data_IF_783297844074
#
_entry.id   IF_783297844074
#
_cell.length_a   1.000
_cell.length_b   1.000
_cell.length_c   1.000
_cell.angle_alpha   90.00
_cell.angle_beta   90.00
_cell.angle_gamma   90.00
#
_symmetry.space_group_name_H-M   'P 1'
#
loop_
_entity.id
_entity.type
_entity.pdbx_description
1 polymer ?
#
# COMPACT_ATOMS: atom_id res chain seq x y z
N UNK A 1 10.53 34.10 -0.14
CA UNK A 1 9.80 33.06 -0.08
C UNK A 1 10.82 31.63 -0.64
N UNK A 2 11.91 30.98 0.55
CA UNK A 2 12.13 30.46 -0.20
C UNK A 2 12.58 28.99 1.31
N UNK A 3 12.59 29.46 2.27
CA UNK A 3 13.60 28.21 3.30
C UNK A 3 12.41 27.48 4.17
N UNK A 4 11.34 27.90 4.60
CA UNK A 4 10.45 27.69 4.99
C UNK A 4 9.60 26.24 3.97
N UNK A 5 9.46 25.83 3.24
CA UNK A 5 9.23 24.88 1.52
C UNK A 5 10.33 24.15 1.87
N UNK A 6 11.59 24.68 2.28
CA UNK A 6 12.45 23.72 1.63
C UNK A 6 12.91 22.63 2.99
N UNK A 7 12.35 23.48 4.34
CA UNK A 7 12.60 22.85 5.22
C UNK A 7 11.49 22.02 5.56
N UNK A 8 10.41 22.01 5.23
CA UNK A 8 9.17 21.04 5.55
C UNK A 8 9.56 20.04 4.37
N UNK A 9 10.47 20.02 3.20
CA UNK A 9 10.38 19.02 2.19
C UNK A 9 11.38 18.22 3.12
N UNK A 10 12.38 18.74 4.07
CA UNK A 10 12.96 18.18 5.08
C UNK A 10 12.44 16.86 6.29
N UNK A 11 11.46 18.15 6.89
CA UNK A 11 10.60 17.84 7.77
C UNK A 11 9.71 16.69 7.92
N UNK A 12 9.09 16.33 6.64
CA UNK A 12 8.00 15.36 6.26
C UNK A 12 8.60 13.92 6.51
N UNK A 13 8.43 13.42 7.30
CA UNK A 13 8.92 11.60 7.53
C UNK A 13 7.99 11.54 6.02
N UNK A 14 7.61 11.59 4.89
CA UNK A 14 6.85 10.94 4.39
C UNK A 14 6.81 8.70 4.22
N UNK A 15 8.30 8.77 4.40
CA UNK A 15 8.66 7.48 4.04
C UNK A 15 8.55 6.82 5.51
N UNK A 16 7.91 7.53 6.28
CA UNK A 16 8.14 6.57 7.32
C UNK A 16 6.50 6.51 7.63
N UNK A 17 5.96 7.07 7.19
CA UNK A 17 4.44 6.52 7.16
C UNK A 17 4.14 5.36 7.19
N UNK A 18 2.98 4.44 8.00
CA UNK A 18 2.53 3.30 7.69
C UNK A 18 1.35 3.48 7.01
N UNK A 19 1.20 2.22 5.56
CA UNK A 19 0.70 2.00 4.39
C UNK A 19 -1.00 3.00 4.33
N UNK A 20 -1.30 2.74 6.01
CA UNK A 20 -2.51 3.12 5.95
C UNK A 20 -2.92 4.84 5.87
N UNK A 21 -2.21 5.07 6.77
CA UNK A 21 -2.06 6.62 6.71
C UNK A 21 -1.16 7.15 5.36
N UNK A 22 -0.49 6.91 4.72
CA UNK A 22 0.11 7.10 3.54
C UNK A 22 -1.18 6.97 2.17
N UNK A 23 -2.19 6.15 2.65
CA UNK A 23 -3.21 5.97 1.56
C UNK A 23 -4.61 6.64 1.91
N UNK A 24 -4.69 7.31 3.10
CA UNK A 24 -5.81 8.01 3.35
C UNK A 24 -5.43 9.30 3.39
N UNK A 25 -3.78 10.07 3.02
CA UNK A 25 -3.20 10.98 2.92
C UNK A 25 -3.34 11.12 1.40
N UNK A 26 -3.01 10.27 0.62
CA UNK A 26 -3.45 10.19 -0.99
C UNK A 26 -4.72 9.94 -1.14
N UNK A 27 -6.03 9.87 -0.43
CA UNK A 27 -7.34 9.44 -0.96
C UNK A 27 -8.01 11.11 -0.42
N UNK A 28 -6.95 11.74 0.65
CA UNK A 28 -7.56 13.09 0.55
C UNK A 28 -7.30 13.92 0.02
N UNK A 29 -5.72 13.88 -1.04
CA UNK A 29 -5.41 14.89 -2.01
C UNK A 29 -6.26 14.28 -3.39
N UNK A 30 -7.00 13.06 -3.49
CA UNK A 30 -7.24 12.58 -4.86
C UNK A 30 -8.55 13.37 -5.58
N UNK A 31 -7.70 14.01 -6.37
CA UNK A 31 -8.39 14.81 -7.11
C UNK A 31 -9.24 14.11 -8.56
N UNK A 32 -10.56 14.37 -8.60
CA UNK A 32 -11.79 13.23 -9.94
C UNK A 32 -10.97 13.46 -11.18
N UNK A 33 -9.86 14.19 -11.39
CA UNK A 33 -9.22 14.62 -12.87
C UNK A 33 -7.40 14.44 -12.54
N UNK A 34 -7.04 13.25 -11.78
CA UNK A 34 -6.02 12.98 -11.64
C UNK A 34 -5.83 11.63 -12.56
N UNK A 35 -4.58 11.83 -13.22
CA UNK A 35 -4.08 10.62 -14.24
C UNK A 35 -4.20 9.50 -13.71
N UNK A 36 -3.46 9.14 -12.67
CA UNK A 36 -3.57 8.05 -11.23
C UNK A 36 -4.90 7.84 -10.89
N UNK A 37 -5.81 6.80 -11.27
CA UNK A 37 -6.69 6.13 -10.73
C UNK A 37 -5.94 5.26 -9.20
N UNK A 38 -5.87 5.72 -8.09
CA UNK A 38 -6.18 4.86 -7.02
C UNK A 38 -7.04 4.11 -6.76
N UNK A 39 -8.46 3.93 -7.15
CA UNK A 39 -9.02 2.84 -7.42
C UNK A 39 -8.51 1.74 -8.01
N UNK A 40 -8.09 2.17 -9.41
CA UNK A 40 -7.05 1.01 -10.27
C UNK A 40 -5.65 0.51 -8.91
N UNK A 41 -5.32 1.30 -8.28
CA UNK A 41 -4.50 0.86 -7.83
C UNK A 41 -4.49 -0.06 -6.97
N UNK A 42 -5.83 0.35 -5.99
CA UNK A 42 -6.39 -0.80 -4.96
C UNK A 42 -6.56 -1.43 -5.71
N UNK A 43 -7.07 -1.79 -7.26
CA UNK A 43 -7.99 -3.12 -7.47
C UNK A 43 -6.71 -3.81 -8.18
N UNK A 44 -5.75 -3.33 -8.84
CA UNK A 44 -4.32 -4.44 -8.94
C UNK A 44 -3.79 -4.67 -7.59
N UNK A 45 -4.18 -4.19 -6.50
CA UNK A 45 -3.58 -4.97 -5.70
C UNK A 45 -3.73 -6.10 -5.04
N UNK A 46 -5.21 -6.60 -5.69
CA UNK A 46 -6.01 -7.82 -5.11
C UNK A 46 -5.13 -9.09 -6.05
N UNK A 47 -4.03 -8.89 -6.92
CA UNK A 47 -3.73 -9.10 -8.01
C UNK A 47 -2.50 -9.52 -7.81
N UNK A 48 -1.87 -8.19 -7.60
CA UNK A 48 0.28 -8.19 -7.50
C UNK A 48 -0.02 -7.32 -6.11
N UNK A 49 -0.16 -7.99 -5.14
CA UNK A 49 0.13 -7.33 -4.05
C UNK A 49 1.23 -6.67 -3.78
N UNK A 50 2.88 -7.14 -4.60
CA UNK A 50 4.17 -7.29 -4.52
C UNK A 50 4.60 -5.86 -5.18
N UNK A 51 3.22 -5.39 -5.70
CA UNK A 51 3.69 -3.16 -6.40
C UNK A 51 3.32 -2.60 -5.60
N UNK A 52 2.75 -2.92 -4.63
CA UNK A 52 2.93 -2.13 -3.15
C UNK A 52 4.48 -1.59 -2.66
N UNK A 53 5.19 -2.55 -2.94
CA UNK A 53 6.86 -2.04 -2.61
C UNK A 53 7.48 -1.84 -4.05
N UNK A 54 7.69 -2.72 -5.29
CA UNK A 54 7.98 -2.04 -6.27
C UNK A 54 7.55 -0.96 -6.69
N UNK A 55 6.74 0.06 -6.80
CA UNK A 55 6.09 0.76 -7.65
C UNK A 55 5.29 2.04 -6.73
N UNK A 56 4.09 1.24 -6.35
CA UNK A 56 2.81 2.31 -5.39
C UNK A 56 3.27 3.02 -4.46
N UNK A 57 4.20 2.26 -3.20
CA UNK A 57 4.49 3.18 -2.57
C UNK A 57 5.34 3.98 -2.99
N UNK A 58 5.76 4.39 -3.85
CA UNK A 58 6.99 5.50 -4.03
C UNK A 58 6.28 6.23 -4.91
N UNK A 59 5.24 6.21 -5.70
CA UNK A 59 4.45 6.90 -6.67
C UNK A 59 3.37 7.62 -5.54
N UNK A 60 2.69 6.82 -4.37
CA UNK A 60 1.60 7.49 -3.56
C UNK A 60 2.51 8.63 -2.67
N UNK A 61 3.92 8.21 -2.19
CA UNK A 61 4.73 9.52 -1.46
C UNK A 61 5.04 10.71 -2.58
N UNK A 62 5.35 10.70 -3.38
CA UNK A 62 5.59 11.75 -4.49
C UNK A 62 4.85 12.48 -4.89
N UNK A 63 3.59 11.77 -5.03
CA UNK A 63 2.05 12.54 -5.39
C UNK A 63 1.52 13.00 -3.83
N UNK A 64 1.99 12.58 -3.22
CA UNK A 64 1.34 12.77 -1.32
C UNK A 64 2.14 14.07 -1.24
N UNK A 65 3.65 13.90 -1.10
CA UNK A 65 4.51 15.06 -1.05
C UNK A 65 4.25 16.34 -1.90
N UNK A 66 3.58 15.93 -3.29
CA UNK A 66 3.46 17.30 -4.00
C UNK A 66 2.27 18.02 -3.94
N UNK A 67 1.54 17.00 -3.49
CA UNK A 67 0.12 18.03 -2.98
C UNK A 67 -0.08 18.65 -1.67
N UNK A 68 0.84 18.09 -0.81
CA UNK A 68 1.20 18.88 0.60
C UNK A 68 1.95 20.07 0.79
N UNK A 69 2.59 20.14 -0.34
CA UNK A 69 3.91 20.96 -0.72
C UNK A 69 2.77 22.41 -1.40
N UNK A 70 1.82 21.67 -2.36
CA UNK A 70 0.72 22.67 -3.48
C UNK A 70 -0.38 23.12 -2.36
N UNK A 71 -1.07 22.62 -1.03
CA UNK A 71 -1.46 22.66 0.18
C UNK A 71 -0.93 23.80 0.84
N UNK A 72 -0.08 23.50 1.38
CA UNK A 72 0.83 24.54 1.87
C UNK A 72 1.40 26.23 1.71
N UNK A 73 1.86 26.13 -0.15
CA UNK A 73 1.76 27.52 -0.59
C UNK A 73 0.33 27.47 -0.60
N UNK A 74 -0.76 27.01 -1.11
CA UNK A 74 -1.73 28.15 -0.92
C UNK A 74 -2.22 28.55 0.20
N UNK A 75 -2.03 28.35 1.61
CA UNK A 75 -2.58 28.39 2.53
C UNK A 75 -1.63 29.32 3.16
N UNK A 76 -0.67 29.91 2.30
CA UNK A 76 0.47 30.83 3.12
C UNK A 76 0.17 31.48 3.77
N UNK A 77 -1.31 31.80 4.67
CA UNK A 77 -1.38 32.68 5.41
C UNK A 77 -1.71 32.27 7.02
N UNK A 78 -1.58 31.13 6.59
CA UNK A 78 -2.13 30.15 8.16
C UNK A 78 -0.62 29.38 8.88
N UNK A 79 -0.74 29.60 9.74
CA UNK A 79 0.68 29.33 10.81
C UNK A 79 0.73 27.66 10.02
N UNK A 80 2.02 27.57 9.88
CA UNK A 80 2.48 26.06 9.68
C UNK A 80 1.60 24.92 10.82
N UNK A 81 1.71 25.09 11.85
CA UNK A 81 1.24 24.25 12.64
C UNK A 81 -0.51 23.97 12.67
N UNK A 82 -0.99 24.99 12.61
CA UNK A 82 -2.56 24.80 12.22
C UNK A 82 -2.84 23.98 10.60
N UNK A 83 -1.54 24.26 9.67
CA UNK A 83 -2.19 23.26 8.54
C UNK A 83 -1.78 21.82 8.78
N UNK A 84 -1.30 21.55 9.85
CA UNK A 84 -0.41 20.46 9.93
C UNK A 84 -2.18 19.65 10.69
N UNK A 85 -2.05 20.27 11.92
CA UNK A 85 -3.36 19.94 12.80
C UNK A 85 -4.58 19.81 11.80
N UNK A 86 -4.53 20.51 10.96
CA UNK A 86 -6.12 20.41 9.94
C UNK A 86 -5.75 19.06 9.21
N UNK A 87 -4.79 18.85 8.61
CA UNK A 87 -4.38 17.90 7.67
C UNK A 87 -4.43 16.85 8.10
N UNK A 88 -3.74 16.53 9.65
CA UNK A 88 -3.94 15.20 10.96
C UNK A 88 -5.74 15.02 10.93
N UNK A 89 -6.15 16.04 11.53
CA UNK A 89 -7.88 15.99 11.51
C UNK A 89 -8.55 15.55 10.28
N UNK A 90 -8.09 15.67 8.74
CA UNK A 90 -8.72 15.81 8.07
C UNK A 90 -8.44 14.06 7.57
N UNK A 91 -7.59 13.67 7.73
CA UNK A 91 -7.28 12.21 7.85
C UNK A 91 -8.24 11.66 8.77
N UNK A 92 -7.79 11.86 10.18
CA UNK A 92 -8.57 11.29 10.73
C UNK A 92 -9.73 11.09 10.53
N UNK A 93 -10.88 12.07 10.38
CA UNK A 93 -12.06 11.95 9.57
C UNK A 93 -12.39 11.37 8.43
N UNK A 94 -11.98 11.20 6.97
CA UNK A 94 -11.40 10.01 6.30
C UNK A 94 -11.46 8.51 6.78
N UNK A 95 -10.34 8.34 7.62
CA UNK A 95 -10.38 7.43 8.74
C UNK A 95 -11.77 6.79 9.71
N UNK A 96 -12.38 7.68 9.69
CA UNK A 96 -13.87 7.70 10.49
C UNK A 96 -14.84 7.39 9.29
N UNK A 97 -14.83 7.92 8.71
CA UNK A 97 -16.32 8.38 8.44
C UNK A 97 -16.33 8.33 6.49
N UNK A 98 -15.18 7.84 6.18
CA UNK A 98 -15.13 7.50 4.19
C UNK A 98 -15.23 6.51 3.93
N UNK A 99 -16.55 5.85 3.06
CA UNK A 99 -17.00 4.56 2.72
C UNK A 99 -15.65 3.89 2.18
N UNK A 100 -15.07 4.82 1.07
CA UNK A 100 -14.22 4.37 -0.07
C UNK A 100 -12.71 4.19 0.61
N UNK A 101 -12.60 5.17 2.19
CA UNK A 101 -11.46 4.45 2.60
C UNK A 101 -11.66 3.15 3.44
N UNK A 102 -12.44 3.23 3.78
CA UNK A 102 -13.00 1.89 4.61
C UNK A 102 -12.80 0.43 3.96
N UNK A 103 -13.68 0.67 2.45
CA UNK A 103 -13.43 0.05 0.98
C UNK A 103 -12.35 -0.98 0.48
N UNK A 104 -11.53 -0.30 0.37
CA UNK A 104 -10.56 0.22 -0.03
C UNK A 104 -8.90 -0.49 0.95
N UNK A 105 -9.15 0.22 1.95
CA UNK A 105 -8.25 -0.19 3.37
C UNK A 105 -8.49 -2.10 3.61
N UNK A 106 -9.56 -2.52 3.54
CA UNK A 106 -9.79 -3.98 3.46
C UNK A 106 -8.43 -4.89 2.57
N UNK A 107 -8.45 -4.00 1.27
CA UNK A 107 -7.45 -4.51 0.31
C UNK A 107 -5.87 -4.35 0.47
N UNK A 108 -5.78 -3.01 1.28
CA UNK A 108 -4.61 -2.72 1.77
C UNK A 108 -3.78 -3.67 3.11
N UNK A 109 -5.13 -4.17 3.82
CA UNK A 109 -4.78 -4.75 5.04
C UNK A 109 -4.11 -6.32 4.83
N UNK A 110 -5.56 -6.88 3.61
CA UNK A 110 -5.20 -7.77 2.91
C UNK A 110 -3.79 -8.10 2.32
N UNK A 111 -3.33 -7.07 1.20
CA UNK A 111 -2.12 -7.04 0.81
C UNK A 111 -1.10 -6.95 1.84
N UNK A 112 -0.98 -6.44 3.18
CA UNK A 112 -0.10 -6.47 3.97
C UNK A 112 0.16 -7.61 4.34
N UNK A 113 -1.13 -8.45 5.11
CA UNK A 113 -0.81 -9.42 5.21
C UNK A 113 -0.28 -10.70 4.49
N UNK A 114 -0.51 -10.73 3.06
CA UNK A 114 0.13 -10.92 1.98
C UNK A 114 1.94 -10.74 1.79
N UNK A 115 2.12 -10.01 1.88
CA UNK A 115 3.76 -9.74 1.80
C UNK A 115 4.37 -10.00 3.22
N UNK A 116 3.85 -9.85 4.41
CA UNK A 116 4.18 -9.97 5.73
C UNK A 116 4.97 -11.59 5.66
N UNK A 117 3.68 -12.36 5.14
CA UNK A 117 3.52 -13.96 5.06
C UNK A 117 4.27 -14.69 3.83
N UNK A 118 4.46 -13.68 2.82
CA UNK A 118 5.86 -14.33 2.04
C UNK A 118 7.03 -14.06 2.47
N UNK A 119 6.97 -12.65 3.22
CA UNK A 119 8.49 -12.70 4.07
C UNK A 119 8.32 -13.30 5.04
N UNK A 120 7.91 -14.17 5.42
CA UNK A 120 7.34 -15.35 6.75
C UNK A 120 7.74 -16.20 5.96
N UNK A 121 7.85 -17.14 4.76
CA UNK A 121 7.89 -18.12 4.69
C UNK A 121 8.99 -18.63 4.74
N UNK A 122 9.37 -18.97 5.68
CA UNK A 122 8.77 -20.49 6.17
C UNK A 122 8.02 -20.53 6.97
N UNK A 123 7.07 -21.80 6.31
CA UNK A 123 6.02 -22.49 6.72
C UNK A 123 4.91 -22.79 5.68
N UNK A 124 4.63 -24.02 5.31
CA UNK A 124 3.56 -24.67 4.33
C UNK A 124 2.03 -24.36 4.81
N UNK A 125 1.22 -23.73 4.01
CA UNK A 125 0.19 -23.86 4.04
C UNK A 125 -0.54 -25.19 4.23
N UNK A 126 -1.75 -25.95 4.95
CA UNK A 126 -1.84 -26.86 5.29
C UNK A 126 -2.59 -27.74 3.86
N UNK A 127 -3.42 -27.11 3.06
CA UNK A 127 -3.42 -27.25 1.68
C UNK A 127 -2.17 -27.62 0.57
N UNK A 128 -1.25 -27.36 0.98
CA UNK A 128 -0.31 -27.54 0.14
C UNK A 128 -0.02 -28.61 0.04
N UNK A 129 0.33 -29.16 1.82
CA UNK A 129 0.50 -30.59 1.97
C UNK A 129 -0.96 -31.50 1.75
N UNK A 130 -1.65 -31.33 1.76
CA UNK A 130 -3.05 -32.21 1.67
C UNK A 130 -2.55 -32.40 -0.22
N UNK A 131 -2.48 -31.19 -1.01
CA UNK A 131 -2.22 -31.25 -2.64
C UNK A 131 -0.74 -32.45 -2.93
N UNK A 132 0.35 -32.24 -1.95
CA UNK A 132 1.41 -33.10 -1.93
C UNK A 132 1.63 -34.59 -1.65
N UNK A 133 0.21 -34.26 -0.67
CA UNK A 133 0.22 -35.73 -0.40
C UNK A 133 -0.89 -36.40 -1.44
N UNK A 134 -1.77 -35.93 -2.42
CA UNK A 134 -2.34 -36.51 -3.46
C UNK A 134 -1.59 -36.75 -4.51
N UNK A 135 -0.33 -36.03 -4.60
CA UNK A 135 0.20 -35.96 -6.02
C UNK A 135 1.54 -37.33 -5.37
N UNK A 136 1.95 -37.71 -4.54
CA UNK A 136 2.43 -38.75 -4.09
C UNK A 136 2.63 -40.30 -5.10
N UNK A 137 1.07 -40.53 -5.04
CA UNK A 137 1.16 -42.09 -5.48
C UNK A 137 1.31 -42.24 -7.17
N UNK A 138 1.18 -40.80 -7.74
CA UNK A 138 1.36 -40.81 -9.00
C UNK A 138 2.38 -40.56 -9.81
N UNK A 139 3.35 -40.47 -8.79
CA UNK A 139 5.20 -39.79 -9.27
C UNK A 139 5.89 -41.47 -8.90
N UNK A 140 5.40 -41.91 -8.06
CA UNK A 140 6.09 -43.19 -7.46
C UNK A 140 5.92 -44.55 -7.90
N UNK A 141 4.46 -44.32 -8.84
CA UNK A 141 4.06 -45.17 -9.58
C UNK A 141 4.63 -45.78 -11.02
N UNK A 142 5.28 -44.59 -11.79
CA UNK A 142 5.94 -44.32 -12.96
C UNK A 142 7.64 -44.92 -13.33
N UNK A 143 8.49 -44.82 -12.11
CA UNK A 143 9.65 -45.09 -12.01
C UNK A 143 10.12 -46.58 -11.61
N UNK A 144 8.59 -47.62 -11.87
CA UNK A 144 9.06 -49.18 -11.53
C UNK A 144 8.84 -50.15 -12.87
N UNK A 145 9.39 -49.44 -13.54
CA UNK A 145 9.26 -50.59 -15.11
C UNK A 145 10.71 -49.84 -16.03
N UNK A 146 11.69 -50.63 -15.77
CA UNK A 146 12.22 -51.16 -16.53
C UNK A 146 13.93 -51.05 -16.29
N UNK A 147 14.13 -51.85 -15.57
CA UNK A 147 15.34 -52.36 -15.50
C UNK A 147 15.41 -53.85 -14.67
N UNK A 148 15.04 -54.55 -15.88
CA UNK A 148 15.64 -56.27 -15.81
C UNK A 148 15.71 -57.18 -16.90
N UNK A 149 17.00 -56.91 -17.18
CA UNK A 149 17.77 -57.93 -18.85
C UNK A 149 17.72 -57.55 -19.77
#
# INVERSE_FOLDING_TARGET
>A
MTNNVRQLKQKLPIERLSLDVLFALRLLFDKKKDITDLEQDIADLKHFPERVSDSYRAEWEAYVRREIIAYLRQNNHTAPSDLIDKVLGDVDYIKQHDSRYQDMLVVIEQTQQIMASQNTRVFPTPWRQQITSLMLPAIVAGDSADEDH
#
